data_IF_488775976623
#
_entry.id   IF_488775976623
#
_cell.length_a   1.000
_cell.length_b   1.000
_cell.length_c   1.000
_cell.angle_alpha   90.00
_cell.angle_beta   90.00
_cell.angle_gamma   90.00
#
_symmetry.space_group_name_H-M   'P 1'
#
loop_
_entity.id
_entity.type
_entity.pdbx_description
1 polymer ?
#
# COMPACT_ATOMS: atom_id res chain seq x y z
N UNK A 1 -9.06 -6.81 0.07
CA UNK A 1 -8.36 -5.79 -0.33
C UNK A 1 -8.20 -4.39 -0.38
N UNK A 2 -7.51 -3.52 -0.32
CA UNK A 2 -6.99 -1.95 -0.43
C UNK A 2 -6.54 -2.15 -1.87
N UNK A 3 -6.91 -1.43 -3.35
CA UNK A 3 -5.85 -1.12 -4.59
C UNK A 3 -5.60 0.56 -4.01
N UNK A 4 -4.23 0.82 -4.31
CA UNK A 4 -3.79 1.98 -3.93
C UNK A 4 -2.77 2.13 -5.37
N UNK A 5 -2.89 3.79 -5.38
CA UNK A 5 -2.10 3.90 -6.94
C UNK A 5 -0.59 4.75 -6.18
N UNK A 6 0.64 4.71 -6.70
CA UNK A 6 1.59 5.67 -6.23
C UNK A 6 1.21 6.59 -7.31
N UNK A 7 1.44 7.66 -6.77
CA UNK A 7 1.13 9.08 -6.85
C UNK A 7 2.62 9.26 -7.17
N UNK A 8 3.54 9.52 -6.32
CA UNK A 8 5.17 9.58 -6.60
C UNK A 8 5.83 8.85 -6.00
N UNK A 9 6.93 9.02 -6.41
CA UNK A 9 8.23 8.04 -5.59
C UNK A 9 8.76 8.96 -5.85
N UNK A 10 10.10 9.30 -4.28
CA UNK A 10 10.83 10.07 -4.12
C UNK A 10 12.08 9.42 -3.44
N UNK A 11 12.91 8.86 -4.32
CA UNK A 11 13.47 7.63 -3.18
C UNK A 11 12.95 6.37 -2.78
N UNK A 12 13.19 6.00 -1.51
CA UNK A 12 12.54 4.98 -1.06
C UNK A 12 11.43 5.24 0.09
N UNK A 13 11.11 6.65 -0.50
CA UNK A 13 9.54 7.45 -0.28
C UNK A 13 8.28 7.05 -1.64
N UNK A 14 7.20 6.44 -0.69
CA UNK A 14 5.96 6.15 -1.93
C UNK A 14 4.83 7.18 -1.83
N UNK A 15 4.52 7.84 -2.30
CA UNK A 15 2.74 8.97 -2.14
C UNK A 15 1.65 8.02 -2.55
N UNK A 16 0.64 7.56 -2.01
CA UNK A 16 -0.23 6.68 -2.27
C UNK A 16 -1.50 7.48 -2.20
N UNK A 17 -2.49 7.28 -2.91
CA UNK A 17 -3.47 7.99 -2.77
C UNK A 17 -4.56 7.49 -1.91
N UNK A 18 -3.99 6.89 -0.76
CA UNK A 18 -4.68 6.86 0.16
C UNK A 18 -3.82 6.97 1.36
N UNK A 19 -4.10 6.81 2.97
CA UNK A 19 -3.92 7.21 3.77
C UNK A 19 -4.59 6.63 4.61
N UNK A 20 -3.89 7.34 6.66
CA UNK A 20 -3.86 7.01 7.88
C UNK A 20 -5.46 7.65 8.36
N UNK A 21 -5.43 9.14 6.94
CA UNK A 21 -6.95 9.32 8.10
C UNK A 21 -8.06 9.19 6.13
N UNK A 22 -7.69 7.98 6.07
CA UNK A 22 -8.44 7.71 5.15
C UNK A 22 -8.61 5.66 5.74
N UNK A 23 -8.32 5.34 4.81
CA UNK A 23 -8.64 3.79 5.01
C UNK A 23 -7.04 3.05 5.83
N UNK A 24 -6.81 3.63 6.10
CA UNK A 24 -5.55 2.78 6.78
C UNK A 24 -5.36 3.27 8.28
N UNK A 25 -5.97 3.92 8.95
CA UNK A 25 -6.08 4.42 10.27
C UNK A 25 -5.67 3.48 11.19
N UNK A 26 -6.24 2.43 10.83
CA UNK A 26 -6.28 1.52 12.28
C UNK A 26 -4.53 0.65 11.94
N UNK A 27 -4.16 0.46 10.73
CA UNK A 27 -2.84 0.19 10.72
C UNK A 27 -1.39 0.73 11.30
N UNK A 28 -2.09 2.36 11.56
CA UNK A 28 -1.37 3.04 12.12
C UNK A 28 -1.41 3.37 13.57
N UNK A 29 -2.94 3.28 14.08
CA UNK A 29 -2.75 2.99 15.52
C UNK A 29 -2.08 1.71 16.38
N UNK A 30 -2.84 0.81 15.28
CA UNK A 30 -1.96 -0.54 16.27
C UNK A 30 -0.51 -1.06 15.45
N UNK A 31 0.10 0.10 14.27
CA UNK A 31 1.66 -0.35 14.62
C UNK A 31 1.65 -1.70 13.15
N UNK A 32 0.04 -2.01 12.87
CA UNK A 32 0.65 -3.79 11.92
C UNK A 32 1.09 -3.02 10.37
N UNK A 33 1.35 -4.17 10.39
CA UNK A 33 2.40 -4.75 9.52
C UNK A 33 1.24 -4.94 8.31
N UNK A 34 0.94 -4.68 7.43
CA UNK A 34 -0.19 -5.08 6.29
C UNK A 34 0.91 -5.70 4.90
N UNK A 35 0.04 -6.89 4.77
CA UNK A 35 0.97 -7.60 3.11
C UNK A 35 0.67 -6.52 2.07
N UNK A 36 1.70 -6.27 1.10
CA UNK A 36 1.51 -5.59 0.06
C UNK A 36 2.24 -5.95 -1.06
N UNK A 37 1.33 -6.10 -1.69
CA UNK A 37 1.89 -6.87 -3.33
C UNK A 37 1.52 -5.83 -4.36
N UNK A 38 3.24 -5.52 -4.81
CA UNK A 38 3.15 -4.57 -5.74
C UNK A 38 2.20 -5.50 -7.83
N UNK A 39 1.88 -4.35 -7.78
CA UNK A 39 1.02 -4.62 -9.57
C UNK A 39 1.45 -3.54 -10.45
N UNK A 40 2.61 -4.11 -11.48
CA UNK A 40 3.01 -3.16 -12.33
C UNK A 40 2.02 -2.40 -12.88
N UNK A 41 1.71 -1.03 -13.45
CA UNK A 41 1.62 -0.42 -14.77
C UNK A 41 1.47 -1.05 -15.90
N UNK A 42 0.80 -1.47 -16.70
CA UNK A 42 1.54 -2.39 -18.09
C UNK A 42 1.71 -1.46 -19.23
N UNK A 43 1.20 -0.03 -18.71
CA UNK A 43 1.62 1.21 -20.11
C UNK A 43 3.04 1.47 -19.04
N UNK A 44 3.78 1.36 -18.62
CA UNK A 44 5.31 1.32 -18.07
C UNK A 44 5.78 0.58 -18.72
N UNK A 45 6.86 0.70 -19.78
CA UNK A 45 7.55 -0.92 -20.57
C UNK A 45 9.07 -0.56 -19.72
N UNK A 46 9.98 0.53 -19.27
CA UNK A 46 10.54 0.30 -19.15
C UNK A 46 10.68 0.81 -17.48
N UNK A 47 11.75 -0.15 -17.02
CA UNK A 47 11.75 0.58 -15.42
C UNK A 47 12.74 0.75 -14.34
N UNK A 48 13.19 1.32 -13.94
CA UNK A 48 14.04 1.80 -13.36
C UNK A 48 14.59 0.34 -11.60
N UNK A 49 15.90 -0.02 -11.62
CA UNK A 49 16.03 -0.79 -10.63
C UNK A 49 15.87 -2.77 -11.22
N UNK A 50 15.88 -3.26 -10.34
CA UNK A 50 16.06 -5.10 -9.76
C UNK A 50 14.59 -5.25 -9.86
N UNK A 51 13.87 -6.08 -10.54
CA UNK A 51 12.92 -6.65 -10.06
C UNK A 51 12.46 -7.46 -8.60
N UNK A 52 13.76 -8.45 -8.64
CA UNK A 52 14.20 -9.43 -7.69
C UNK A 52 14.62 -8.75 -6.73
N UNK A 53 15.26 -7.36 -6.35
CA UNK A 53 15.50 -6.78 -5.05
C UNK A 53 14.06 -6.32 -4.67
N UNK A 54 13.81 -6.83 -3.06
CA UNK A 54 12.81 -6.45 -2.51
C UNK A 54 13.48 -5.69 -1.52
N UNK A 55 12.80 -4.13 -1.55
CA UNK A 55 13.82 -3.30 -0.67
C UNK A 55 12.16 -2.54 0.25
N UNK A 56 12.88 -2.00 1.59
CA UNK A 56 11.60 -1.09 2.40
C UNK A 56 11.76 -0.02 1.28
N UNK A 57 10.29 0.55 1.67
CA UNK A 57 9.64 1.64 1.06
C UNK A 57 8.99 2.23 2.51
N UNK A 58 9.30 3.98 2.33
CA UNK A 58 8.78 4.05 3.71
C UNK A 58 7.10 4.91 3.06
N UNK A 59 5.74 4.45 3.01
CA UNK A 59 4.66 4.90 2.48
C UNK A 59 3.93 5.99 3.32
N UNK A 60 3.68 7.22 2.61
CA UNK A 60 3.41 8.83 2.66
C UNK A 60 1.48 8.33 2.27
N UNK A 61 0.46 8.92 3.15
CA UNK A 61 -0.88 8.92 2.42
C UNK A 61 -0.98 10.72 1.83
N UNK A 62 -1.78 10.33 1.11
CA UNK A 62 -2.07 11.51 -0.20
C UNK A 62 -2.17 13.28 0.71
N UNK A 63 -2.44 12.91 1.78
CA UNK A 63 -2.38 14.52 2.32
C UNK A 63 -1.36 15.20 2.79
N UNK A 64 -1.84 16.23 3.14
CA UNK A 64 -0.36 17.37 3.43
C UNK A 64 -0.10 17.43 4.90
N UNK A 65 -0.95 16.64 5.96
CA UNK A 65 -0.40 16.27 7.24
C UNK A 65 1.10 15.45 7.17
N UNK A 66 1.79 16.08 8.04
CA UNK A 66 3.13 14.86 7.93
C UNK A 66 3.16 13.91 8.78
N UNK A 67 1.96 13.55 9.76
CA UNK A 67 0.98 12.53 10.39
C UNK A 67 1.03 11.55 9.30
N UNK A 68 0.45 11.68 7.92
CA UNK A 68 0.03 10.78 7.01
C UNK A 68 1.26 10.19 6.76
N UNK A 69 1.68 9.32 7.19
CA UNK A 69 2.82 8.80 7.37
C UNK A 69 2.73 7.14 7.94
N UNK A 70 2.47 6.00 7.25
CA UNK A 70 3.02 4.44 7.57
C UNK A 70 4.11 4.51 8.87
N UNK A 71 3.21 3.36 9.82
CA UNK A 71 4.36 3.48 11.00
C UNK A 71 5.42 2.38 10.24
N UNK A 72 5.24 1.48 9.95
CA UNK A 72 5.95 -0.17 8.84
C UNK A 72 5.94 0.21 7.70
N UNK A 73 7.73 -0.01 7.08
CA UNK A 73 7.51 0.19 5.28
C UNK A 73 6.55 -0.85 4.84
N UNK A 74 6.86 -0.70 3.29
CA UNK A 74 6.72 -2.02 2.98
C UNK A 74 7.60 -2.52 1.73
N UNK A 75 7.42 -3.80 2.01
CA UNK A 75 8.69 -4.80 1.63
C UNK A 75 7.95 -4.60 -0.52
N UNK A 76 8.69 -4.22 -1.16
CA UNK A 76 8.62 -4.02 -2.38
C UNK A 76 9.38 -4.05 -3.38
N UNK A 77 9.66 -4.50 -4.66
CA UNK A 77 10.28 -4.60 -6.01
C UNK A 77 10.77 -3.00 -6.06
N UNK A 78 12.46 -3.27 -6.14
CA UNK A 78 12.99 -1.82 -6.56
C UNK A 78 12.32 -1.46 -7.85
N UNK A 79 11.98 -1.92 -8.96
CA UNK A 79 11.11 -1.45 -9.84
C UNK A 79 9.63 -0.76 -9.57
N UNK A 80 9.19 -0.76 -8.43
CA UNK A 80 8.02 0.33 -8.09
C UNK A 80 8.37 1.46 -8.39
N UNK A 81 7.22 2.23 -9.13
CA UNK A 81 7.55 3.81 -9.53
C UNK A 81 6.30 4.39 -9.71
N UNK A 82 6.08 5.76 -9.93
CA UNK A 82 5.20 6.57 -9.87
C UNK A 82 4.15 5.13 -11.07
N UNK A 83 2.95 5.69 -10.95
CA UNK A 83 2.07 5.47 -11.90
C UNK A 83 1.48 3.79 -11.15
N UNK A 84 2.27 3.10 -10.90
CA UNK A 84 1.96 1.71 -10.44
C UNK A 84 0.95 1.61 -9.40
N UNK A 85 0.46 0.69 -9.30
CA UNK A 85 -1.15 0.60 -8.30
C UNK A 85 0.38 -0.81 -7.05
N UNK A 86 -0.37 -0.99 -6.05
CA UNK A 86 -0.47 -1.75 -4.67
C UNK A 86 -1.60 -2.33 -4.02
N UNK A 87 -1.25 -3.60 -4.29
CA UNK A 87 -2.70 -4.70 -3.59
C UNK A 87 -2.09 -4.42 -2.05
N UNK A 88 -2.93 -4.10 -0.57
CA UNK A 88 -2.54 -4.07 0.60
C UNK A 88 -4.05 -5.10 0.67
N UNK A 89 -3.99 -5.98 1.62
CA UNK A 89 -4.35 -7.30 2.03
C UNK A 89 -4.70 -6.75 3.06
N UNK A 90 -5.59 -7.98 3.70
CA UNK A 90 -5.92 -7.97 4.74
C UNK A 90 -6.75 -6.83 5.49
N UNK A 91 -7.15 -5.82 4.63
CA UNK A 91 -7.81 -4.66 5.25
C UNK A 91 -9.08 -4.85 4.91
N UNK A 92 -10.00 -5.47 5.19
CA UNK A 92 -11.45 -5.85 5.29
C UNK A 92 -12.04 -5.11 6.15
N UNK A 93 -11.48 -5.16 7.41
CA UNK A 93 -12.23 -4.78 9.26
C UNK A 93 -11.44 -2.88 9.12
N UNK A 94 -12.39 -2.43 10.02
CA UNK A 94 -11.73 -1.12 10.75
C UNK A 94 -10.53 -0.28 9.57
N UNK A 95 -11.40 0.01 8.07
CA UNK A 95 -10.71 0.08 7.27
C UNK A 95 -11.45 1.51 6.89
N UNK A 96 -12.54 0.93 5.76
CA UNK A 96 -13.50 1.58 5.63
C UNK A 96 -14.42 2.70 6.82
N UNK A 97 -14.54 1.87 7.58
CA UNK A 97 -15.35 1.79 8.94
C UNK A 97 -14.59 3.44 9.33
N UNK A 98 -13.48 3.74 9.37
CA UNK A 98 -12.70 4.78 10.32
C UNK A 98 -12.27 5.77 9.07
N UNK A 99 -12.52 5.75 7.95
CA UNK A 99 -12.15 6.56 6.99
C UNK A 99 -12.90 7.84 6.82
N UNK A 100 -11.93 9.36 6.93
CA UNK A 100 -12.64 10.27 6.77
C UNK A 100 -12.25 10.89 5.75
N UNK A 101 -13.31 12.48 6.24
CA UNK A 101 -13.14 13.35 4.75
C UNK A 101 -12.29 14.44 5.28
N UNK A 102 -11.06 14.21 5.46
CA UNK A 102 -9.93 15.36 6.03
C UNK A 102 -9.29 15.62 4.20
N UNK A 103 -9.34 16.47 4.15
CA UNK A 103 -8.26 17.41 2.96
C UNK A 103 -9.20 17.41 1.94
N UNK A 104 -10.74 16.68 2.09
CA UNK A 104 -11.63 16.59 0.95
C UNK A 104 -11.11 15.02 0.24
N UNK A 105 -10.23 14.03 0.79
CA UNK A 105 -10.16 12.52 0.47
C UNK A 105 -11.15 12.07 0.69
N UNK A 106 -11.71 11.05 0.08
CA UNK A 106 -12.63 10.23 0.63
C UNK A 106 -12.81 8.94 -0.54
N UNK A 107 -12.20 7.48 0.01
CA UNK A 107 -12.10 6.86 -1.19
C UNK A 107 -13.54 6.13 -0.74
N UNK A 108 -14.15 6.30 -1.84
CA UNK A 108 -15.50 5.71 -2.18
C UNK A 108 -15.91 4.85 -3.37
N UNK A 109 -14.96 3.76 -4.01
CA UNK A 109 -15.03 3.02 -4.96
C UNK A 109 -15.31 1.75 -4.37
N UNK A 110 -16.29 0.98 -4.22
CA UNK A 110 -15.80 -0.27 -4.53
C UNK A 110 -16.06 -1.42 -5.40
N UNK A 111 -15.39 -2.83 -5.48
CA UNK A 111 -15.64 -3.70 -6.58
C UNK A 111 -15.87 -4.50 -5.64
N UNK A 112 -17.06 -5.09 -5.81
CA UNK A 112 -16.85 -6.73 -5.54
C UNK A 112 -16.45 -7.70 -6.65
N UNK A 113 -15.79 -8.62 -6.24
CA UNK A 113 -15.14 -9.87 -7.26
C UNK A 113 -15.97 -11.48 -6.78
N UNK A 114 -17.09 -11.43 -7.93
CA UNK A 114 -17.87 -12.29 -7.83
C UNK A 114 -17.11 -14.23 -8.08
N UNK A 115 -16.44 -13.80 -9.27
CA UNK A 115 -15.52 -15.24 -9.37
C UNK A 115 -14.32 -15.02 -9.04
N UNK A 116 -14.08 -15.98 -8.12
CA UNK A 116 -12.26 -15.78 -7.41
C UNK A 116 -11.48 -16.09 -8.98
N UNK A 117 -10.47 -15.38 -8.99
CA UNK A 117 -9.56 -15.84 -9.67
C UNK A 117 -8.84 -17.12 -9.59
N UNK A 118 -8.33 -18.04 -10.17
CA UNK A 118 -7.34 -19.09 -10.20
C UNK A 118 -6.26 -18.78 -9.03
N UNK A 119 -6.17 -19.41 -8.02
CA UNK A 119 -4.83 -20.11 -6.92
C UNK A 119 -3.50 -18.74 -7.79
N UNK A 120 -3.29 -17.67 -7.81
CA UNK A 120 -2.04 -17.43 -8.68
C UNK A 120 -1.13 -17.70 -7.93
N UNK A 121 0.55 -17.21 -8.30
CA UNK A 121 1.50 -17.52 -7.96
C UNK A 121 1.73 -16.92 -6.39
N UNK A 122 2.39 -17.21 -5.15
CA UNK A 122 2.55 -17.18 -3.79
C UNK A 122 3.20 -15.81 -3.96
N UNK A 123 2.52 -15.02 -3.00
CA UNK A 123 2.52 -13.15 -2.53
C UNK A 123 3.94 -13.18 -2.81
N UNK A 124 4.66 -12.28 -3.21
CA UNK A 124 6.19 -11.44 -3.50
C UNK A 124 6.78 -11.24 -2.24
N UNK A 125 5.82 -10.35 -1.55
CA UNK A 125 6.20 -9.31 -0.34
C UNK A 125 5.78 -9.87 0.56
N UNK A 126 6.16 -10.62 1.83
CA UNK A 126 5.56 -10.83 2.57
C UNK A 126 6.00 -9.42 3.80
N UNK A 127 4.68 -8.93 4.84
CA UNK A 127 4.96 -8.16 6.32
C UNK A 127 5.90 -9.04 6.36
N UNK A 128 6.65 -8.02 7.33
CA UNK A 128 7.18 -8.64 8.69
C UNK A 128 6.58 -9.00 9.45
N UNK A 129 7.04 -10.56 9.41
CA UNK A 129 6.39 -11.37 10.98
C UNK A 129 6.48 -10.34 12.14
N UNK A 130 5.87 -10.05 12.99
CA UNK A 130 5.93 -9.29 14.41
C UNK A 130 6.55 -10.58 14.68
N UNK A 131 8.41 -10.01 15.22
CA UNK A 131 9.19 -10.64 16.22
C UNK A 131 8.52 -9.65 17.43
N UNK A 132 7.65 -10.31 18.04
CA UNK A 132 8.19 -9.34 19.82
C UNK A 132 8.87 -9.85 20.68
N UNK A 133 9.70 -9.12 19.97
CA UNK A 133 11.07 -9.00 21.30
C UNK A 133 11.86 -7.91 20.89
N UNK A 134 11.69 -7.00 22.12
CA UNK A 134 12.86 -5.65 22.41
C UNK A 134 12.57 -4.56 21.67
#
# INVERSE_FOLDING_TARGET
SLIVRVLLRKGKRLYINDGIWASLSDSWTGKITLPARFIPDPAIRTRNGDERNIVPFKVCGATCDSVDILSRPFWLPETVDTGDWIEIGHIGAYSLSLRTRFNGFYPDTFVEVTTPFDEGDAPQGFASLETMAD
#
